data_IF_554944512801
#
_entry.id   IF_554944512801
#
_cell.length_a   1.000
_cell.length_b   1.000
_cell.length_c   1.000
_cell.angle_alpha   90.00
_cell.angle_beta   90.00
_cell.angle_gamma   90.00
#
_symmetry.space_group_name_H-M   'P 1'
#
loop_
_entity.id
_entity.type
_entity.pdbx_description
1 polymer ?
#
# COMPACT_ATOMS: atom_id res chain seq x y z
N UNK A 1 -15.41 1.15 -4.13
CA UNK A 1 -14.52 1.22 -2.88
C UNK A 1 -13.46 2.21 -3.33
N UNK A 2 -12.57 3.47 -2.78
CA UNK A 2 -11.47 4.20 -3.01
C UNK A 2 -10.72 2.56 -3.12
N UNK A 3 -9.36 2.51 -4.15
CA UNK A 3 -7.90 1.47 -3.97
C UNK A 3 -6.98 1.86 -3.04
N UNK A 4 -7.46 2.30 -2.20
CA UNK A 4 -6.61 3.06 -0.88
C UNK A 4 -6.47 2.45 0.77
N UNK A 5 -5.19 2.22 0.85
CA UNK A 5 -5.26 1.22 2.46
C UNK A 5 -5.47 1.99 3.58
N UNK A 6 -6.79 1.45 4.24
CA UNK A 6 -6.94 2.79 5.37
C UNK A 6 -6.01 2.79 6.04
N UNK A 7 -5.56 1.77 6.37
CA UNK A 7 -4.04 2.34 7.59
C UNK A 7 -2.82 2.94 6.92
N UNK A 8 -2.26 2.64 5.69
CA UNK A 8 -1.37 3.38 5.76
C UNK A 8 -1.73 4.19 4.38
N UNK A 9 -2.43 4.19 3.84
CA UNK A 9 -2.73 5.71 3.07
C UNK A 9 -2.25 4.85 1.64
N UNK A 10 -1.44 3.66 1.04
CA UNK A 10 -0.83 3.31 -0.06
C UNK A 10 -2.24 3.61 -1.10
N UNK A 11 -1.70 4.10 -2.39
CA UNK A 11 -2.66 4.59 -3.81
C UNK A 11 -1.77 4.15 -4.74
N UNK A 12 -2.75 3.80 -5.64
CA UNK A 12 -1.62 3.76 -7.08
C UNK A 12 -1.81 4.92 -7.33
N UNK A 13 -0.31 4.55 -7.85
CA UNK A 13 0.53 6.20 -8.18
C UNK A 13 0.80 6.19 -9.77
N UNK A 14 1.01 7.32 -10.42
CA UNK A 14 1.42 7.31 -11.95
C UNK A 14 2.52 7.65 -12.20
N UNK A 15 3.65 7.09 -13.23
CA UNK A 15 5.10 7.31 -13.44
C UNK A 15 5.72 6.67 -14.54
N UNK A 16 6.41 6.43 -14.87
CA UNK A 16 7.27 5.87 -16.14
C UNK A 16 7.65 5.00 -16.67
N UNK A 17 7.60 4.41 -17.50
CA UNK A 17 8.58 3.68 -18.14
C UNK A 17 9.44 3.97 -19.02
N UNK A 18 10.71 4.12 -18.86
CA UNK A 18 12.17 4.13 -19.25
C UNK A 18 12.80 2.98 -20.18
N UNK A 19 12.88 3.45 -21.60
CA UNK A 19 13.54 2.58 -22.01
C UNK A 19 15.45 3.11 -22.67
N UNK A 20 16.14 2.44 -22.05
CA UNK A 20 17.70 2.89 -21.64
C UNK A 20 18.33 1.70 -22.51
N UNK A 21 19.12 2.16 -23.28
CA UNK A 21 20.30 1.68 -24.06
C UNK A 21 21.50 2.04 -23.99
N UNK A 22 22.48 1.18 -23.88
CA UNK A 22 24.41 1.61 -23.51
C UNK A 22 24.56 0.94 -22.25
N UNK A 23 25.93 1.44 -22.20
CA UNK A 23 26.60 0.46 -20.90
C UNK A 23 27.09 1.95 -20.45
N UNK A 24 26.32 1.98 -18.70
CA UNK A 24 26.78 3.07 -17.48
C UNK A 24 28.09 3.69 -17.47
N UNK A 25 28.36 4.56 -17.48
CA UNK A 25 29.73 5.36 -17.48
C UNK A 25 30.56 4.55 -16.13
N UNK A 26 29.63 4.63 -15.01
CA UNK A 26 30.17 3.93 -14.03
C UNK A 26 30.72 2.03 -13.85
N UNK A 27 30.17 1.51 -15.20
CA UNK A 27 30.99 0.53 -15.64
C UNK A 27 31.68 0.53 -16.74
N UNK A 28 32.59 1.60 -16.98
CA UNK A 28 33.44 2.19 -18.06
C UNK A 28 32.89 2.60 -19.65
N UNK A 29 31.54 2.27 -19.12
CA UNK A 29 31.04 2.49 -20.53
C UNK A 29 30.51 4.02 -21.28
N UNK A 30 30.25 4.42 -22.57
CA UNK A 30 29.83 5.44 -22.84
C UNK A 30 28.83 6.44 -21.94
N UNK A 31 28.07 5.52 -21.53
CA UNK A 31 26.84 6.19 -21.31
C UNK A 31 25.61 5.70 -21.51
N UNK A 32 24.49 6.08 -20.75
CA UNK A 32 22.74 5.26 -20.78
C UNK A 32 22.07 6.26 -21.83
N UNK A 33 21.52 5.67 -23.11
CA UNK A 33 20.75 6.35 -23.70
C UNK A 33 19.20 6.15 -23.31
N UNK A 34 18.39 7.35 -22.92
CA UNK A 34 16.82 7.09 -22.88
C UNK A 34 16.09 6.92 -24.44
N UNK A 35 15.74 6.14 -24.61
CA UNK A 35 15.26 5.76 -26.32
C UNK A 35 13.58 5.63 -25.96
N UNK A 36 13.02 5.72 -25.16
CA UNK A 36 11.71 6.13 -24.81
C UNK A 36 11.03 5.96 -23.42
N UNK A 37 9.94 6.84 -23.44
CA UNK A 37 9.04 7.59 -22.08
C UNK A 37 8.24 7.03 -21.99
N UNK A 38 7.55 6.11 -21.36
CA UNK A 38 5.63 6.17 -21.74
C UNK A 38 5.21 6.21 -20.20
N UNK A 39 4.05 6.26 -20.23
CA UNK A 39 3.57 6.56 -18.93
C UNK A 39 2.67 5.03 -18.26
N UNK A 40 3.24 4.77 -17.16
CA UNK A 40 2.62 3.52 -16.58
C UNK A 40 2.13 3.31 -14.76
N UNK A 41 0.74 3.16 -14.58
CA UNK A 41 0.81 2.97 -13.12
C UNK A 41 1.39 2.21 -12.25
N UNK A 42 1.87 2.65 -11.19
CA UNK A 42 2.05 1.85 -10.36
C UNK A 42 1.09 1.38 -9.60
N UNK A 43 0.40 0.02 -9.41
CA UNK A 43 -0.99 -0.87 -8.92
C UNK A 43 0.18 -0.81 -7.37
N UNK A 44 -0.89 -0.50 -6.09
CA UNK A 44 -0.63 -0.61 -4.66
C UNK A 44 -1.19 -2.21 -4.73
N UNK A 45 -0.23 -3.02 -3.52
CA UNK A 45 -0.76 -4.71 -3.91
C UNK A 45 -2.14 -4.61 -2.55
N UNK A 46 -2.85 -4.04 -2.96
CA UNK A 46 -4.17 -4.53 -1.76
C UNK A 46 -4.98 -5.51 -2.16
N UNK A 47 -4.86 -6.29 -0.93
CA UNK A 47 -6.13 -7.24 -0.84
C UNK A 47 -6.92 -7.27 0.52
N UNK A 48 -7.71 -7.83 -0.14
CA UNK A 48 -8.90 -7.74 1.27
C UNK A 48 -8.77 -8.77 2.38
N UNK A 49 -8.80 -8.84 3.52
CA UNK A 49 -8.44 -9.24 4.54
C UNK A 49 -9.13 -9.39 5.82
N UNK A 50 -9.55 -11.03 6.11
CA UNK A 50 -10.18 -11.26 7.28
C UNK A 50 -9.28 -11.37 8.26
N UNK A 51 -9.98 -10.24 9.41
CA UNK A 51 -8.91 -10.39 10.50
C UNK A 51 -9.44 -11.18 11.98
N UNK A 52 -9.64 -11.98 12.98
CA UNK A 52 -10.16 -12.16 13.82
C UNK A 52 -10.24 -11.06 15.12
N UNK A 53 -11.00 -10.71 15.59
CA UNK A 53 -11.01 -9.67 16.79
C UNK A 53 -11.48 -10.53 18.07
N UNK A 54 -10.70 -10.66 18.63
CA UNK A 54 -10.74 -11.41 19.98
C UNK A 54 -11.71 -10.82 20.93
N UNK A 55 -12.16 -9.12 21.06
CA UNK A 55 -13.10 -8.65 21.88
C UNK A 55 -14.51 -8.80 21.50
N UNK A 56 -14.82 -9.42 20.44
CA UNK A 56 -15.93 -9.40 19.75
C UNK A 56 -16.66 -10.69 19.56
N UNK A 57 -15.51 -11.48 19.40
CA UNK A 57 -15.73 -12.77 18.69
C UNK A 57 -15.72 -13.65 17.68
N UNK A 58 -15.39 -12.31 16.87
CA UNK A 58 -15.83 -12.18 15.21
C UNK A 58 -14.57 -11.86 14.43
N UNK A 59 -15.13 -12.07 12.89
CA UNK A 59 -14.05 -11.78 12.15
C UNK A 59 -14.42 -10.46 11.59
N UNK A 60 -13.40 -9.43 11.35
CA UNK A 60 -13.59 -8.25 11.03
C UNK A 60 -13.01 -8.52 9.29
N UNK A 61 -13.93 -8.16 8.54
CA UNK A 61 -13.28 -7.95 7.44
C UNK A 61 -12.34 -6.09 7.02
N UNK A 62 -11.25 -6.30 6.83
CA UNK A 62 -10.80 -4.77 6.50
C UNK A 62 -10.66 -5.11 5.11
N UNK A 63 -11.49 -3.84 3.94
CA UNK A 63 -10.64 -3.77 2.88
C UNK A 63 -9.71 -3.02 2.24
N UNK A 64 -9.49 -3.31 1.24
CA UNK A 64 -8.17 -2.91 0.45
C UNK A 64 -6.78 -2.83 1.68
N UNK A 65 -6.61 -3.61 2.66
CA UNK A 65 -5.64 -4.02 3.24
C UNK A 65 -4.00 -4.36 2.30
N UNK A 66 -3.12 -3.12 2.53
CA UNK A 66 -1.68 -3.51 2.05
C UNK A 66 -0.71 -4.50 2.95
N UNK A 67 -0.27 -4.67 2.35
CA UNK A 67 1.00 -5.89 3.55
C UNK A 67 1.84 -5.34 4.64
N UNK A 68 2.08 -4.13 4.19
CA UNK A 68 3.06 -3.16 5.26
C UNK A 68 1.77 -2.50 6.32
N UNK A 69 0.31 -2.56 5.91
CA UNK A 69 -0.97 -2.40 6.98
C UNK A 69 -0.80 -3.31 8.09
N UNK A 70 -0.92 -4.70 7.05
CA UNK A 70 -1.19 -6.00 8.34
C UNK A 70 0.19 -6.18 8.84
N UNK A 71 1.70 -5.66 8.64
CA UNK A 71 2.20 -5.34 9.54
C UNK A 71 2.32 -4.61 10.53
N UNK A 72 2.12 -3.49 10.25
CA UNK A 72 1.32 -2.24 11.20
C UNK A 72 0.42 -2.66 12.26
N UNK A 73 -0.77 -3.47 11.73
CA UNK A 73 -1.94 -4.01 12.91
C UNK A 73 -1.23 -4.64 13.47
N UNK A 74 -0.38 -5.69 13.50
CA UNK A 74 0.20 -7.05 14.12
C UNK A 74 1.01 -6.29 15.26
N UNK A 75 1.97 -5.08 14.84
CA UNK A 75 2.92 -4.61 15.72
C UNK A 75 2.10 -3.26 16.60
N UNK A 76 1.49 -2.77 16.70
CA UNK A 76 1.07 -1.82 17.47
C UNK A 76 0.50 -2.46 18.79
N UNK A 77 0.21 -1.70 19.71
CA UNK A 77 -0.22 -1.79 20.78
C UNK A 77 -1.57 -2.03 20.96
N UNK A 78 -2.85 -3.01 21.05
CA UNK A 78 -4.35 -2.48 20.98
C UNK A 78 -4.53 -3.38 19.75
N UNK A 79 -3.94 -3.47 18.60
CA UNK A 79 -3.41 -4.40 17.81
C UNK A 79 -4.92 -3.91 16.37
N UNK A 80 -5.79 -4.63 16.28
CA UNK A 80 -6.79 -4.63 15.17
C UNK A 80 -8.26 -3.60 16.02
N UNK A 81 -8.05 -4.17 17.18
CA UNK A 81 -9.50 -3.74 18.16
C UNK A 81 -9.27 -1.92 18.09
N UNK A 82 -8.08 -1.17 18.59
CA UNK A 82 -7.65 0.18 18.49
C UNK A 82 -8.12 0.66 17.43
N UNK A 83 -8.03 0.37 15.88
CA UNK A 83 -8.10 0.50 14.76
C UNK A 83 -9.31 0.37 14.39
N UNK A 84 -10.22 -0.58 15.20
CA UNK A 84 -11.96 -0.46 14.65
C UNK A 84 -12.29 0.34 15.89
N UNK A 85 -11.82 0.65 16.63
CA UNK A 85 -12.00 2.16 17.99
C UNK A 85 -11.99 3.02 17.05
N UNK A 86 -10.67 3.43 16.55
CA UNK A 86 -10.63 4.68 15.58
C UNK A 86 -11.93 4.98 14.73
N UNK A 87 -11.94 4.03 13.83
CA UNK A 87 -12.97 4.02 12.82
C UNK A 87 -14.49 3.91 13.36
N UNK A 88 -14.81 3.62 14.53
CA UNK A 88 -15.85 4.05 15.30
C UNK A 88 -16.47 5.32 15.49
N UNK A 89 -15.07 5.71 16.20
CA UNK A 89 -15.07 7.27 16.33
C UNK A 89 -15.13 8.07 15.39
N UNK A 90 -14.38 8.12 14.62
CA UNK A 90 -14.77 8.72 13.34
C UNK A 90 -16.31 9.03 12.89
N UNK A 91 -16.64 7.35 12.93
CA UNK A 91 -17.95 7.28 12.11
C UNK A 91 -19.41 8.84 13.65
N UNK A 92 -18.84 8.56 13.98
CA UNK A 92 -19.92 9.28 15.19
C UNK A 92 -19.38 10.55 15.48
N UNK A 93 -18.85 11.24 15.29
CA UNK A 93 -18.13 12.67 14.98
C UNK A 93 -18.71 13.21 13.46
N UNK A 94 -19.21 12.41 12.44
CA UNK A 94 -19.54 12.97 11.18
C UNK A 94 -21.16 12.67 10.97
#
# INVERSE_FOLDING_TARGET
>A
MSKVCPVTGKKTTRGYKYAIRGIAKKKKGIGLKVTGKTKRRFKANLADRKLWLAEENRFVSIPNLSIAGLRTLEKKEGGVAAYVRQLRAQHKAS
#
